data_IF_069608595937
#
_entry.id   IF_069608595937
#
_cell.length_a   1.000
_cell.length_b   1.000
_cell.length_c   1.000
_cell.angle_alpha   90.00
_cell.angle_beta   90.00
_cell.angle_gamma   90.00
#
_symmetry.space_group_name_H-M   'P 1'
#
loop_
_entity.id
_entity.type
_entity.pdbx_description
1 polymer ?
#
# COMPACT_ATOMS: atom_id res chain seq x y z
N UNK A 1 18.45 13.53 31.05
CA UNK A 1 18.38 12.27 30.11
C UNK A 1 17.19 11.94 29.83
N UNK A 2 16.70 12.06 28.42
CA UNK A 2 15.43 11.99 27.87
C UNK A 2 15.88 10.79 27.06
N UNK A 3 15.26 9.73 27.71
CA UNK A 3 15.01 8.35 26.72
C UNK A 3 13.80 8.78 25.66
N UNK A 4 14.49 8.65 24.23
CA UNK A 4 13.59 8.58 23.63
C UNK A 4 12.84 6.83 22.96
N UNK A 5 11.50 6.71 23.76
CA UNK A 5 11.26 5.84 23.41
C UNK A 5 11.24 5.40 21.89
N UNK A 6 11.51 4.83 21.52
CA UNK A 6 11.82 4.29 19.45
C UNK A 6 10.43 3.07 20.36
N UNK A 7 9.24 4.15 19.82
CA UNK A 7 8.10 3.61 19.28
C UNK A 7 8.42 2.88 17.71
N UNK A 8 8.47 1.55 17.59
CA UNK A 8 8.44 0.49 16.77
C UNK A 8 6.74 0.06 16.46
N UNK A 9 6.48 0.31 15.19
CA UNK A 9 5.41 -0.08 15.16
C UNK A 9 5.53 -1.67 15.32
N UNK A 10 4.36 -1.69 15.34
CA UNK A 10 4.38 -3.38 15.69
C UNK A 10 4.24 -3.66 13.96
N UNK A 11 5.15 -5.24 13.85
CA UNK A 11 5.14 -5.80 12.29
C UNK A 11 4.25 -5.60 11.25
N UNK A 12 2.91 -5.84 11.99
CA UNK A 12 1.14 -5.35 11.37
C UNK A 12 1.71 -4.50 10.68
N UNK A 13 1.60 -3.52 11.73
CA UNK A 13 1.48 -1.82 11.36
C UNK A 13 2.49 -1.28 10.27
N UNK A 14 3.54 -1.75 10.38
CA UNK A 14 4.52 -1.60 9.46
C UNK A 14 4.23 -2.13 7.83
N UNK A 15 3.83 -3.89 7.96
CA UNK A 15 3.39 -4.36 6.54
C UNK A 15 2.19 -3.84 5.66
N UNK A 16 1.01 -2.99 6.62
CA UNK A 16 0.10 -2.21 6.49
C UNK A 16 0.72 -1.13 5.67
N UNK A 17 1.21 -0.05 6.82
CA UNK A 17 1.91 1.18 5.89
C UNK A 17 2.88 0.88 4.35
N UNK A 18 3.46 -0.28 4.21
CA UNK A 18 4.17 -0.58 3.06
C UNK A 18 3.42 -0.93 2.25
N UNK A 19 2.33 -1.72 2.19
CA UNK A 19 1.39 -1.88 1.03
C UNK A 19 0.19 -0.61 0.97
N UNK A 20 -0.01 0.03 1.95
CA UNK A 20 -0.61 1.78 1.52
C UNK A 20 0.54 2.14 0.54
N UNK A 21 1.61 2.52 0.91
CA UNK A 21 2.53 3.23 -0.16
C UNK A 21 2.77 2.58 -1.20
N UNK A 22 2.52 1.15 -1.33
CA UNK A 22 2.69 0.72 -2.19
C UNK A 22 1.57 0.97 -3.83
N UNK A 23 0.35 1.01 -2.83
CA UNK A 23 -1.34 1.28 -3.55
C UNK A 23 -0.84 2.83 -4.19
N UNK A 24 -0.65 4.10 -3.31
CA UNK A 24 -0.19 5.23 -3.95
C UNK A 24 1.05 5.62 -4.93
N UNK A 25 2.18 4.62 -4.87
CA UNK A 25 2.55 4.29 -5.63
C UNK A 25 2.41 4.23 -6.97
N UNK A 26 1.61 2.87 -6.98
CA UNK A 26 0.77 2.17 -8.21
C UNK A 26 -0.16 3.42 -9.00
N UNK A 27 -0.84 3.93 -7.86
CA UNK A 27 -1.69 5.00 -8.54
C UNK A 27 -1.36 6.39 -9.22
N UNK A 28 -0.03 6.67 -8.74
CA UNK A 28 0.31 7.75 -9.30
C UNK A 28 0.96 7.46 -10.39
N UNK A 29 1.87 6.26 -10.82
CA UNK A 29 2.46 5.69 -11.96
C UNK A 29 1.36 5.51 -12.84
N UNK A 30 0.00 4.61 -12.49
CA UNK A 30 -1.37 4.75 -13.54
C UNK A 30 -1.68 6.03 -14.03
N UNK A 31 -1.46 7.08 -13.57
CA UNK A 31 -1.85 8.67 -14.13
C UNK A 31 -0.63 8.78 -14.56
N UNK A 32 1.00 8.86 -14.66
CA UNK A 32 1.79 8.85 -15.54
C UNK A 32 1.97 8.21 -16.71
N UNK A 33 1.24 6.72 -16.90
CA UNK A 33 1.25 5.88 -17.80
C UNK A 33 -0.19 6.46 -18.44
N UNK A 34 -0.73 6.95 -17.91
CA UNK A 34 -2.45 6.85 -18.34
C UNK A 34 -2.86 6.82 -20.02
N UNK A 35 -1.88 7.00 -20.83
CA UNK A 35 -1.82 7.19 -22.30
C UNK A 35 -1.29 6.12 -22.67
N UNK A 36 -0.61 5.06 -22.91
CA UNK A 36 0.57 4.18 -22.58
C UNK A 36 -0.83 2.73 -22.06
N UNK A 37 -1.45 2.59 -23.05
CA UNK A 37 -2.90 1.57 -22.88
C UNK A 37 -1.81 0.17 -22.34
N UNK A 38 -1.09 -0.27 -22.57
CA UNK A 38 -0.19 -1.58 -22.32
C UNK A 38 0.63 -1.94 -21.28
N UNK A 39 1.30 -0.49 -21.11
CA UNK A 39 1.80 -0.15 -19.07
C UNK A 39 0.79 0.24 -18.39
N UNK A 40 -0.14 0.67 -18.81
CA UNK A 40 -1.45 0.51 -18.08
C UNK A 40 -2.09 -0.08 -17.54
N UNK A 41 -2.24 -1.01 -18.21
CA UNK A 41 -2.93 -2.56 -18.66
C UNK A 41 -2.09 -3.10 -16.70
N UNK A 42 -0.79 -3.54 -17.19
CA UNK A 42 0.35 -4.18 -16.33
C UNK A 42 -0.05 -3.34 -15.35
N UNK A 43 0.22 -1.79 -14.96
CA UNK A 43 -0.05 -1.18 -13.43
C UNK A 43 -1.44 -1.41 -12.59
N UNK A 44 -2.30 -1.35 -13.66
CA UNK A 44 -3.80 -1.81 -13.30
C UNK A 44 -3.66 -3.19 -13.08
N UNK A 45 -3.29 -4.16 -13.13
CA UNK A 45 -3.47 -5.18 -12.44
C UNK A 45 -2.14 -5.49 -11.21
N UNK A 46 -1.33 -4.78 -11.10
CA UNK A 46 -0.29 -4.88 -10.18
C UNK A 46 -1.17 -4.07 -9.15
N UNK A 47 -1.90 -2.95 -9.61
CA UNK A 47 -2.69 -2.19 -8.32
C UNK A 47 -3.73 -2.76 -7.99
N UNK A 48 -4.46 -3.83 -8.43
CA UNK A 48 -5.44 -4.63 -7.40
C UNK A 48 -4.80 -5.46 -7.27
N UNK A 49 -3.70 -6.78 -7.71
CA UNK A 49 -2.93 -7.20 -6.35
C UNK A 49 -2.53 -6.44 -4.84
N UNK A 50 -2.01 -5.43 -5.39
CA UNK A 50 -1.83 -4.34 -3.45
C UNK A 50 -2.71 -3.95 -3.01
N UNK A 51 -3.88 -3.76 -3.84
CA UNK A 51 -5.12 -3.39 -3.01
C UNK A 51 -5.66 -4.63 -2.24
N UNK A 52 -5.91 -5.50 -2.73
CA UNK A 52 -5.99 -6.80 -1.75
C UNK A 52 -5.71 -7.49 -1.16
N UNK A 53 -4.45 -7.09 -1.44
CA UNK A 53 -3.39 -7.59 0.06
C UNK A 53 -3.28 -6.19 0.91
N UNK A 54 -3.27 -5.27 0.79
CA UNK A 54 -3.84 -3.92 1.78
C UNK A 54 -5.54 -4.57 2.40
N UNK A 55 -5.96 -4.87 1.56
CA UNK A 55 -7.93 -5.03 2.69
C UNK A 55 -7.04 -6.18 3.21
N UNK A 56 -6.81 -7.42 2.87
CA UNK A 56 -6.46 -8.25 3.62
C UNK A 56 -5.50 -8.75 4.95
N UNK A 57 -4.74 -7.35 4.80
CA UNK A 57 -4.15 -6.86 5.80
C UNK A 57 -4.44 -6.16 6.86
N UNK A 58 -5.62 -4.86 6.50
CA UNK A 58 -6.58 -3.88 7.49
C UNK A 58 -7.82 -5.18 8.02
N UNK A 59 -8.22 -5.95 7.04
CA UNK A 59 -9.59 -6.75 7.30
C UNK A 59 -9.70 -6.55 8.87
N UNK A 60 -8.52 -7.17 9.65
CA UNK A 60 -8.70 -7.48 11.42
C UNK A 60 -9.30 -6.06 12.05
N UNK A 61 -8.36 -4.92 11.56
CA UNK A 61 -8.50 -3.86 11.94
C UNK A 61 -10.53 -2.74 11.49
N UNK A 62 -10.85 -3.59 10.81
CA UNK A 62 -11.91 -3.33 10.05
C UNK A 62 -13.57 -3.69 10.61
N UNK A 63 -13.15 -4.62 11.72
CA UNK A 63 -14.41 -4.64 12.72
C UNK A 63 -15.37 -3.47 13.09
N UNK A 64 -16.75 -3.73 12.98
CA UNK A 64 -17.60 -2.24 13.44
C UNK A 64 -17.31 -2.11 15.08
#
# INVERSE_FOLDING_TARGET
MSATLSYSPSREVQEIGDAEHRVKELEQRAAEYADEPDTLAAINEALAHARSRLERLAAPWKKP
#
